data_IF_920740149462
#
_entry.id   IF_920740149462
#
_cell.length_a   1.000
_cell.length_b   1.000
_cell.length_c   1.000
_cell.angle_alpha   90.00
_cell.angle_beta   90.00
_cell.angle_gamma   90.00
#
_symmetry.space_group_name_H-M   'P 1'
#
loop_
_entity.id
_entity.type
_entity.pdbx_description
1 polymer ?
#
# COMPACT_ATOMS: atom_id res chain seq x y z
N UNK A 1 9.09 -22.40 44.06
CA UNK A 1 9.34 -22.30 43.04
C UNK A 1 8.33 -21.03 42.50
N UNK A 2 9.71 -20.31 42.56
CA UNK A 2 9.89 -19.05 42.28
C UNK A 2 9.37 -18.32 40.71
N UNK A 3 8.27 -17.38 40.33
CA UNK A 3 8.18 -17.06 38.96
C UNK A 3 8.48 -16.10 39.11
N UNK A 4 10.24 -16.14 37.94
CA UNK A 4 10.95 -14.81 37.57
C UNK A 4 9.57 -13.78 36.66
N UNK A 5 9.78 -12.80 36.94
CA UNK A 5 8.83 -11.78 36.64
C UNK A 5 10.05 -11.14 35.37
N UNK A 6 9.38 -11.32 34.26
CA UNK A 6 10.13 -10.92 33.68
C UNK A 6 9.44 -8.85 33.48
N UNK A 7 10.43 -8.32 34.01
CA UNK A 7 9.86 -6.73 34.06
C UNK A 7 11.09 -6.40 34.05
N UNK A 8 12.15 -5.89 32.81
CA UNK A 8 12.90 -4.80 32.11
C UNK A 8 12.58 -4.84 31.02
N UNK A 9 11.75 -3.31 30.99
CA UNK A 9 11.63 -2.57 29.83
C UNK A 9 12.58 -1.58 29.82
N UNK A 10 14.10 -1.35 29.24
CA UNK A 10 14.64 -0.55 28.90
C UNK A 10 14.36 0.49 28.00
N UNK A 11 14.11 1.54 27.80
CA UNK A 11 13.29 2.77 27.38
C UNK A 11 14.60 2.79 26.05
N UNK A 12 14.42 2.21 24.61
CA UNK A 12 15.06 2.67 23.64
C UNK A 12 15.21 4.30 23.21
N UNK A 13 16.67 4.21 23.31
CA UNK A 13 17.57 5.18 23.08
C UNK A 13 16.95 6.22 22.03
N UNK A 14 17.01 7.62 21.74
CA UNK A 14 15.75 8.11 20.95
C UNK A 14 17.08 8.20 19.27
N UNK A 15 18.33 7.90 19.37
CA UNK A 15 18.70 7.53 17.93
C UNK A 15 18.86 6.40 17.22
N UNK A 16 18.15 4.96 18.06
CA UNK A 16 17.67 4.33 17.62
C UNK A 16 16.07 4.21 17.07
N UNK A 17 15.63 4.65 17.53
CA UNK A 17 14.45 4.91 16.93
C UNK A 17 14.56 5.46 15.40
N UNK A 18 15.24 6.55 15.09
CA UNK A 18 15.51 7.54 14.13
C UNK A 18 15.74 6.57 12.73
N UNK A 19 16.90 5.65 12.62
CA UNK A 19 16.75 5.08 11.59
C UNK A 19 15.53 3.25 11.66
N UNK A 20 14.76 3.32 12.61
CA UNK A 20 13.99 2.28 12.78
C UNK A 20 12.70 2.12 12.45
N UNK A 21 12.15 3.73 11.56
CA UNK A 21 10.11 3.65 11.33
C UNK A 21 10.51 3.13 10.48
N UNK A 22 10.77 2.87 9.38
CA UNK A 22 11.25 2.27 7.56
C UNK A 22 10.95 0.49 8.01
N UNK A 23 11.80 0.32 8.59
CA UNK A 23 12.40 -1.42 8.68
C UNK A 23 11.26 -2.11 8.88
N UNK A 24 11.27 -2.01 10.16
CA UNK A 24 10.02 -2.81 10.68
C UNK A 24 9.02 -3.10 9.54
N UNK A 25 7.92 -2.08 9.17
CA UNK A 25 7.04 -2.09 8.62
C UNK A 25 7.11 -2.59 6.98
N UNK A 26 8.59 -2.45 6.72
CA UNK A 26 8.72 -3.34 5.41
C UNK A 26 8.94 -4.97 5.56
N UNK A 27 9.55 -5.32 6.55
CA UNK A 27 9.62 -6.77 7.03
C UNK A 27 8.04 -7.35 6.92
N UNK A 28 7.36 -6.50 7.69
CA UNK A 28 5.97 -6.59 7.78
C UNK A 28 5.28 -7.17 6.40
N UNK A 29 5.38 -5.65 5.86
CA UNK A 29 4.76 -5.84 4.40
C UNK A 29 5.49 -7.19 3.22
N UNK A 30 6.36 -7.28 3.67
CA UNK A 30 7.01 -8.51 2.78
C UNK A 30 6.75 -9.87 3.46
N UNK A 31 6.69 -9.81 4.80
CA UNK A 31 5.90 -11.61 5.04
C UNK A 31 4.41 -11.76 4.89
N UNK A 32 3.59 -10.45 4.55
CA UNK A 32 2.06 -10.56 4.12
C UNK A 32 2.12 -10.92 2.60
N UNK A 33 2.64 -9.90 1.97
CA UNK A 33 3.08 -9.99 0.72
C UNK A 33 3.24 -11.91 0.30
N UNK A 34 4.52 -12.34 0.87
CA UNK A 34 5.13 -13.65 1.09
C UNK A 34 3.94 -14.75 0.72
N UNK A 35 2.90 -14.91 2.15
CA UNK A 35 2.48 -15.50 2.39
C UNK A 35 0.89 -15.39 1.45
N UNK A 36 0.51 -13.96 0.58
CA UNK A 36 -0.39 -13.79 -0.15
C UNK A 36 0.08 -14.88 -1.39
N UNK A 37 1.38 -14.68 -1.62
CA UNK A 37 1.52 -15.18 -3.07
C UNK A 37 1.63 -16.74 -2.96
N UNK A 38 1.55 -17.50 -1.98
CA UNK A 38 1.15 -18.54 -1.77
C UNK A 38 -0.59 -19.01 -1.60
N UNK A 39 -1.16 -17.81 -1.67
CA UNK A 39 -2.69 -17.89 -1.39
C UNK A 39 -3.13 -18.13 0.15
N UNK A 40 -2.07 -17.85 1.09
CA UNK A 40 -2.60 -17.53 2.43
C UNK A 40 -2.94 -16.59 3.00
N UNK A 41 -3.95 -16.14 3.25
CA UNK A 41 -4.04 -14.84 4.02
C UNK A 41 -3.68 -14.82 5.66
N UNK A 42 -2.85 -14.04 5.68
CA UNK A 42 -1.93 -13.31 7.02
C UNK A 42 -2.04 -11.50 7.28
N UNK A 43 -2.19 -11.97 8.75
CA UNK A 43 -1.64 -10.15 9.20
C UNK A 43 -0.98 -10.17 10.63
N UNK A 44 0.46 -9.21 10.25
CA UNK A 44 1.01 -9.46 11.41
C UNK A 44 0.00 -8.28 12.39
N UNK A 45 0.19 -9.01 13.76
CA UNK A 45 -0.51 -8.43 14.29
C UNK A 45 0.29 -7.87 15.75
N UNK A 46 1.63 -8.62 15.83
CA UNK A 46 2.59 -8.29 17.09
C UNK A 46 4.17 -8.20 16.73
N UNK A 47 4.53 -7.48 17.05
CA UNK A 47 6.49 -7.39 16.85
C UNK A 47 7.45 -7.49 18.11
N UNK A 48 8.18 -8.30 18.50
CA UNK A 48 8.92 -8.61 19.53
C UNK A 48 10.19 -8.36 19.34
N UNK A 49 11.06 -7.25 19.43
CA UNK A 49 12.30 -7.42 18.95
C UNK A 49 13.01 -7.67 20.49
N UNK A 50 14.00 -8.53 19.93
CA UNK A 50 15.22 -9.44 20.79
C UNK A 50 16.19 -9.56 20.31
N UNK A 51 17.60 -8.77 21.06
CA UNK A 51 18.59 -9.10 20.79
C UNK A 51 18.97 -9.80 19.69
N UNK A 52 18.83 -11.17 19.27
CA UNK A 52 19.09 -12.37 18.49
C UNK A 52 18.30 -12.04 17.25
N UNK A 53 17.23 -11.93 17.69
CA UNK A 53 15.91 -12.21 16.74
C UNK A 53 15.04 -11.03 16.78
N UNK A 54 13.80 -10.77 16.02
CA UNK A 54 12.46 -10.13 15.40
C UNK A 54 11.69 -11.42 15.40
N UNK A 55 10.78 -11.25 16.37
CA UNK A 55 9.47 -12.74 16.08
C UNK A 55 8.21 -11.31 16.37
N UNK A 56 7.83 -11.71 15.27
CA UNK A 56 6.27 -11.51 14.28
C UNK A 56 5.51 -12.33 14.84
N UNK A 57 4.48 -11.70 15.23
CA UNK A 57 2.97 -12.45 15.69
C UNK A 57 2.23 -12.19 14.62
N UNK A 58 1.43 -13.10 13.67
CA UNK A 58 0.82 -13.19 12.85
C UNK A 58 -0.34 -14.18 12.89
N UNK A 59 -1.80 -13.29 12.98
CA UNK A 59 -3.11 -14.41 12.87
C UNK A 59 -3.45 -14.63 11.50
N UNK A 60 -3.59 -15.64 11.23
CA UNK A 60 -4.22 -16.67 10.04
C UNK A 60 -5.96 -16.82 10.17
N UNK A 61 -6.21 -16.81 8.51
CA UNK A 61 -7.46 -17.06 8.02
C UNK A 61 -7.92 -18.28 8.98
N UNK A 62 -8.96 -18.20 9.39
CA UNK A 62 -10.27 -19.57 9.34
C UNK A 62 -9.92 -20.07 8.23
N UNK A 63 -9.64 -21.90 8.84
CA UNK A 63 -9.88 -22.61 7.61
C UNK A 63 -8.31 -22.83 7.05
N UNK A 64 -7.48 -21.73 7.43
CA UNK A 64 -5.95 -22.41 6.85
C UNK A 64 -5.63 -23.32 7.63
N UNK A 65 -4.73 -24.40 6.76
CA UNK A 65 -4.27 -25.67 7.51
C UNK A 65 -2.34 -24.88 8.06
N UNK A 66 -2.56 -25.28 9.43
CA UNK A 66 -0.89 -24.80 10.11
C UNK A 66 0.00 -25.28 9.37
N UNK A 67 -0.13 -26.16 8.60
CA UNK A 67 1.18 -27.26 8.37
C UNK A 67 1.28 -26.17 7.04
N UNK A 68 0.59 -25.68 6.19
CA UNK A 68 0.90 -25.20 4.95
C UNK A 68 1.70 -24.02 5.44
N UNK A 69 2.04 -23.23 6.77
CA UNK A 69 2.65 -22.03 7.29
C UNK A 69 3.97 -22.33 7.75
N UNK A 70 4.01 -23.46 8.72
CA UNK A 70 4.77 -24.20 8.88
C UNK A 70 6.19 -24.50 7.95
N UNK A 71 5.78 -24.55 6.83
CA UNK A 71 6.35 -25.30 5.86
C UNK A 71 7.13 -24.20 4.81
N UNK A 72 6.74 -23.06 5.05
CA UNK A 72 7.34 -21.53 4.37
C UNK A 72 8.54 -20.84 4.95
N UNK A 73 9.05 -21.72 5.91
CA UNK A 73 10.59 -21.20 6.57
C UNK A 73 11.26 -21.23 5.99
N UNK A 74 11.65 -21.73 4.50
CA UNK A 74 12.80 -21.50 4.10
C UNK A 74 12.27 -20.38 2.84
N UNK A 75 11.07 -20.15 1.96
CA UNK A 75 10.72 -18.97 1.33
C UNK A 75 10.52 -18.30 1.81
N UNK A 76 9.93 -17.77 3.04
CA UNK A 76 10.18 -16.86 3.79
C UNK A 76 11.53 -16.24 4.27
N UNK A 77 12.29 -17.14 4.41
CA UNK A 77 13.87 -16.87 4.42
C UNK A 77 14.45 -16.00 3.94
N UNK A 78 14.51 -16.75 2.60
CA UNK A 78 14.74 -16.22 1.43
C UNK A 78 14.02 -15.23 0.62
N UNK A 79 12.46 -14.90 0.79
CA UNK A 79 11.78 -13.42 0.39
C UNK A 79 12.51 -12.02 1.38
N UNK A 80 12.68 -12.51 2.81
CA UNK A 80 13.17 -11.55 4.04
C UNK A 80 14.86 -11.19 3.56
N UNK A 81 15.33 -12.14 2.63
CA UNK A 81 17.21 -11.96 2.57
C UNK A 81 17.66 -12.09 3.75
N UNK A 82 16.65 -12.78 5.00
CA UNK A 82 17.21 -12.61 6.38
C UNK A 82 18.61 -13.69 6.19
N UNK A 83 19.60 -13.43 7.16
CA UNK A 83 21.14 -13.34 7.39
C UNK A 83 21.34 -15.08 7.98
N UNK A 84 19.98 -15.93 8.52
CA UNK A 84 20.17 -17.28 8.63
C UNK A 84 18.67 -17.54 8.28
N UNK A 85 18.31 -18.63 8.99
CA UNK A 85 16.79 -19.49 8.68
C UNK A 85 15.98 -18.81 9.53
N UNK A 86 14.69 -18.68 8.79
CA UNK A 86 13.52 -18.14 9.96
C UNK A 86 12.75 -19.33 10.66
N UNK A 87 12.53 -19.33 12.04
CA UNK A 87 11.70 -20.06 12.50
C UNK A 87 10.30 -20.16 12.82
N UNK A 88 9.69 -20.94 12.96
CA UNK A 88 8.12 -20.51 12.99
C UNK A 88 7.37 -21.77 13.52
N UNK A 89 7.09 -20.62 14.92
CA UNK A 89 6.26 -21.92 15.88
C UNK A 89 5.28 -21.59 16.71
N UNK A 90 4.69 -22.03 17.49
CA UNK A 90 3.16 -21.84 17.51
C UNK A 90 3.64 -21.75 19.21
N UNK A 91 3.08 -20.86 20.37
CA UNK A 91 2.84 -20.24 21.35
C UNK A 91 1.30 -21.26 22.46
N UNK A 92 1.43 -21.78 23.05
CA UNK A 92 0.38 -22.79 23.93
C UNK A 92 -0.20 -21.95 24.30
N UNK A 93 -1.89 -21.79 23.69
CA UNK A 93 -2.52 -21.06 24.56
C UNK A 93 -3.03 -19.41 23.70
N UNK A 94 -2.46 -19.78 22.52
CA UNK A 94 -2.41 -18.50 21.91
C UNK A 94 -3.39 -18.27 20.36
N UNK A 95 -3.98 -17.28 19.89
CA UNK A 95 -4.37 -17.67 18.75
C UNK A 95 -3.15 -17.45 17.39
N UNK A 96 -1.96 -17.04 17.94
CA UNK A 96 -0.87 -16.13 17.45
C UNK A 96 0.11 -17.52 16.55
N UNK A 97 0.50 -17.37 15.42
CA UNK A 97 1.90 -18.22 15.17
C UNK A 97 2.80 -17.17 14.98
N UNK A 98 4.21 -17.34 16.01
CA UNK A 98 5.22 -16.53 15.39
C UNK A 98 6.24 -16.93 14.69
N UNK A 99 6.67 -16.34 14.02
CA UNK A 99 8.36 -16.14 12.99
C UNK A 99 9.21 -15.46 13.86
N UNK A 100 10.63 -16.05 13.63
CA UNK A 100 11.36 -15.51 14.59
C UNK A 100 12.47 -15.53 13.21
N UNK A 101 12.77 -13.50 12.99
CA UNK A 101 13.54 -13.63 11.68
C UNK A 101 14.82 -13.42 12.71
N UNK A 102 15.56 -14.01 11.87
CA UNK A 102 17.77 -13.86 12.82
C UNK A 102 17.83 -12.34 12.41
N UNK A 103 18.23 -11.38 13.30
CA UNK A 103 18.90 -10.20 13.48
C UNK A 103 20.11 -9.80 12.57
N UNK A 104 20.70 -9.20 11.99
CA UNK A 104 22.15 -9.25 11.16
C UNK A 104 22.85 -8.74 12.12
N UNK A 105 24.03 -7.75 11.67
CA UNK A 105 24.17 -6.61 12.30
C UNK A 105 23.84 -5.63 12.69
N UNK A 106 22.43 -5.79 12.57
CA UNK A 106 21.35 -4.24 12.63
C UNK A 106 20.82 -4.01 13.81
N UNK A 107 21.58 -2.98 14.71
CA UNK A 107 21.87 -2.21 16.19
C UNK A 107 20.14 -2.47 15.80
N UNK A 108 18.74 -2.85 16.23
CA UNK A 108 17.44 -2.35 16.61
C UNK A 108 17.32 -2.63 18.32
N UNK A 109 17.26 -1.24 19.00
CA UNK A 109 16.80 -1.84 20.54
C UNK A 109 15.51 -2.67 20.80
N UNK A 110 15.73 -3.26 21.81
CA UNK A 110 14.66 -4.13 22.37
C UNK A 110 13.29 -3.61 22.55
N UNK A 111 12.42 -4.63 22.37
CA UNK A 111 10.50 -4.10 23.05
C UNK A 111 9.95 -4.74 22.21
N UNK A 112 8.73 -4.76 23.22
CA UNK A 112 7.62 -5.17 22.45
C UNK A 112 6.39 -4.09 21.75
N UNK A 113 6.22 -4.37 20.78
CA UNK A 113 5.20 -3.28 20.05
C UNK A 113 4.07 -4.00 19.47
N UNK A 114 2.73 -2.99 19.57
CA UNK A 114 1.82 -3.80 18.98
C UNK A 114 1.44 -3.04 17.88
N UNK A 115 1.46 -3.58 16.52
CA UNK A 115 1.39 -2.92 15.13
C UNK A 115 0.39 -1.93 15.24
N UNK A 116 -0.46 -1.80 15.58
CA UNK A 116 -1.27 -0.32 15.82
C UNK A 116 -0.67 0.80 16.39
N UNK A 117 0.47 0.96 17.23
CA UNK A 117 1.00 1.65 17.69
C UNK A 117 2.17 1.93 16.18
N UNK A 118 2.78 1.22 15.44
CA UNK A 118 4.07 1.24 14.44
C UNK A 118 3.24 2.02 13.21
N UNK A 119 2.14 1.09 12.97
CA UNK A 119 0.93 2.46 12.04
C UNK A 119 0.71 3.56 12.43
N UNK A 120 0.13 4.16 13.89
CA UNK A 120 0.09 5.17 14.06
C UNK A 120 0.97 6.37 14.18
N UNK A 121 1.95 5.61 14.79
CA UNK A 121 3.84 6.59 14.35
C UNK A 121 4.46 6.57 12.81
N UNK A 122 3.80 5.56 12.03
CA UNK A 122 4.54 6.19 10.80
C UNK A 122 3.51 6.89 9.45
N UNK A 123 2.26 7.32 10.00
CA UNK A 123 1.23 7.97 9.75
C UNK A 123 1.98 9.45 10.30
N UNK A 124 2.34 9.74 11.45
CA UNK A 124 2.91 10.82 11.85
C UNK A 124 3.68 11.98 11.29
N UNK A 125 4.80 11.52 10.28
CA UNK A 125 5.54 12.09 9.23
C UNK A 125 5.28 12.35 8.43
N UNK A 126 4.62 11.81 7.43
CA UNK A 126 4.09 12.03 5.61
C UNK A 126 2.51 12.42 5.65
N UNK A 127 2.44 13.98 5.93
CA UNK A 127 1.58 14.56 5.32
C UNK A 127 0.65 15.08 6.39
N UNK A 128 0.89 15.84 6.84
CA UNK A 128 0.29 17.43 7.82
C UNK A 128 1.13 17.98 5.92
N UNK A 129 -0.14 17.88 5.40
CA UNK A 129 0.25 18.75 3.77
C UNK A 129 -0.63 20.10 5.12
N UNK A 130 -0.01 21.08 4.79
CA UNK A 130 -0.70 22.22 5.09
C UNK A 130 -1.72 22.49 3.93
N UNK A 131 -2.77 23.05 4.73
CA UNK A 131 -3.86 23.06 3.40
C UNK A 131 -3.45 23.55 2.41
N UNK A 132 -2.51 24.70 2.45
CA UNK A 132 -1.59 25.77 1.62
C UNK A 132 -1.10 25.15 0.64
N UNK A 133 -0.32 24.00 0.38
CA UNK A 133 0.56 23.14 -0.33
C UNK A 133 -0.10 22.55 -1.30
N UNK A 134 -1.30 21.48 -0.65
CA UNK A 134 -2.20 21.27 -1.45
C UNK A 134 -2.62 21.71 -2.25
N UNK A 135 -3.53 23.26 -1.89
CA UNK A 135 -4.21 23.76 -3.21
C UNK A 135 -3.09 24.58 -4.09
N UNK A 136 -2.13 24.86 -3.38
CA UNK A 136 -0.96 25.50 -4.44
C UNK A 136 -0.66 24.57 -5.73
N UNK A 137 -0.43 22.92 -4.97
CA UNK A 137 -0.06 22.07 -5.86
C UNK A 137 -1.11 21.38 -7.04
N UNK A 138 -2.54 21.52 -6.22
CA UNK A 138 -3.45 21.45 -7.72
C UNK A 138 -4.08 22.74 -7.88
N UNK A 139 -3.73 23.40 -7.65
CA UNK A 139 -3.96 25.20 -8.83
C UNK A 139 -2.74 24.86 -9.87
N UNK A 140 -1.59 24.48 -9.61
CA UNK A 140 -0.79 24.55 -10.49
C UNK A 140 -1.11 23.73 -11.53
N UNK A 141 -1.39 22.34 -10.70
CA UNK A 141 -1.99 20.78 -12.11
C UNK A 141 -3.85 21.70 -12.67
N UNK A 142 -4.55 22.51 -12.12
CA UNK A 142 -5.29 21.88 -13.00
C UNK A 142 -5.23 23.74 -13.81
N UNK A 143 -4.10 24.38 -13.75
CA UNK A 143 -3.60 25.33 -14.22
C UNK A 143 -2.87 25.01 -15.87
N UNK A 144 -2.13 23.95 -15.57
CA UNK A 144 -1.52 23.01 -16.87
C UNK A 144 -2.75 22.07 -17.48
N UNK A 145 -3.87 21.45 -16.82
CA UNK A 145 -4.65 21.02 -17.77
C UNK A 145 -5.09 22.24 -18.52
N UNK A 146 -6.04 23.32 -17.90
CA UNK A 146 -6.14 24.28 -18.72
C UNK A 146 -5.39 24.95 -20.17
N UNK A 147 -4.39 24.65 -19.82
CA UNK A 147 -3.61 25.15 -21.08
C UNK A 147 -3.38 23.94 -21.70
N UNK A 148 -3.47 22.98 -21.67
CA UNK A 148 -3.32 22.07 -22.67
C UNK A 148 -4.41 21.60 -23.24
N UNK A 149 -5.52 21.92 -22.50
CA UNK A 149 -7.64 21.61 -23.31
C UNK A 149 -7.89 23.01 -24.34
N UNK A 150 -6.69 23.96 -23.99
CA UNK A 150 -7.13 25.07 -24.63
C UNK A 150 -6.16 25.63 -25.60
N UNK A 151 -5.46 24.32 -26.11
CA UNK A 151 -4.56 24.65 -27.09
C UNK A 151 -5.34 23.48 -27.36
N UNK A 152 -5.25 22.18 -27.22
CA UNK A 152 -6.57 21.41 -27.85
C UNK A 152 -7.76 21.73 -28.87
N UNK A 153 -8.38 22.63 -27.75
CA UNK A 153 -9.71 22.98 -28.65
C UNK A 153 -9.13 24.20 -29.69
N UNK A 154 -8.52 24.57 -29.84
CA UNK A 154 -7.77 25.81 -30.63
C UNK A 154 -7.22 24.75 -31.87
N UNK A 155 -6.89 23.78 -31.49
CA UNK A 155 -6.48 22.97 -32.73
C UNK A 155 -7.46 22.33 -33.18
N UNK A 156 -8.35 21.67 -32.70
CA UNK A 156 -9.76 21.15 -32.74
C UNK A 156 -10.75 22.06 -33.93
N UNK A 157 -10.80 23.75 -33.52
CA UNK A 157 -11.48 24.21 -34.31
C UNK A 157 -10.63 24.48 -35.63
N UNK A 158 -9.44 24.65 -35.95
CA UNK A 158 -8.44 24.73 -37.57
C UNK A 158 -8.96 23.55 -38.38
N UNK A 159 -9.15 22.37 -37.27
CA UNK A 159 -9.75 21.13 -38.24
C UNK A 159 -11.03 20.75 -38.86
N UNK A 160 -11.82 21.37 -38.50
CA UNK A 160 -13.30 21.35 -38.81
C UNK A 160 -13.48 22.73 -39.73
N UNK A 161 -13.86 22.11 -40.84
CA UNK A 161 -13.86 22.54 -42.28
C UNK A 161 -15.14 23.45 -41.95
N UNK A 162 -15.70 24.58 -42.09
CA UNK A 162 -16.59 25.28 -42.38
C UNK A 162 -17.34 24.86 -43.64
N UNK A 163 -18.25 24.16 -43.59
CA UNK A 163 -19.26 24.22 -44.91
C UNK A 163 -20.25 25.15 -45.27
N UNK A 164 -20.01 25.80 -45.82
CA UNK A 164 -21.16 26.72 -46.12
C UNK A 164 -22.54 26.09 -46.36
N UNK A 165 -23.20 26.23 -45.62
CA UNK A 165 -24.82 25.69 -45.91
C UNK A 165 -25.45 26.79 -47.18
N UNK A 166 -25.47 26.55 -48.54
CA UNK A 166 -26.27 27.05 -49.47
C UNK A 166 -27.52 26.42 -49.18
N UNK A 167 -28.53 26.68 -49.25
CA UNK A 167 -29.71 26.42 -49.29
C UNK A 167 -30.21 25.31 -50.29
N UNK A 168 -30.77 24.08 -50.27
CA UNK A 168 -31.00 23.36 -51.71
C UNK A 168 -32.13 23.67 -51.73
N UNK A 169 -32.52 24.74 -52.39
CA UNK A 169 -33.77 25.20 -53.44
C UNK A 169 -34.61 23.74 -54.16
N UNK A 170 -35.96 23.34 -53.21
CA UNK A 170 -36.84 22.49 -53.04
C UNK A 170 -37.01 22.40 -54.64
N UNK A 171 -37.55 21.50 -55.23
CA UNK A 171 -37.65 21.31 -56.90
C UNK A 171 -39.36 21.98 -56.23
N UNK A 172 -39.64 23.19 -56.95
CA UNK A 172 -41.65 23.43 -57.14
C UNK A 172 -42.32 22.62 -57.60
N UNK A 173 -43.13 22.34 -56.49
CA UNK A 173 -43.85 21.22 -57.02
C UNK A 173 -44.85 21.62 -58.61
N UNK A 174 -44.95 20.57 -59.79
CA UNK A 174 -45.87 20.91 -60.99
C UNK A 174 -47.17 21.25 -59.97
N UNK A 175 -47.78 21.80 -60.44
CA UNK A 175 -49.18 21.72 -60.51
C UNK A 175 -49.57 21.19 -61.43
N UNK A 176 -50.36 19.50 -61.37
CA UNK A 176 -51.14 19.80 -62.49
C UNK A 176 -52.59 20.83 -62.59
N UNK A 177 -52.35 21.30 -64.02
CA UNK A 177 -53.32 21.94 -64.22
C UNK A 177 -54.01 20.92 -65.42
N UNK A 178 -55.08 21.01 -64.95
CA UNK A 178 -56.48 20.12 -65.92
C UNK A 178 -56.45 20.72 -67.12
N UNK A 179 -56.34 19.95 -68.20
CA UNK A 179 -56.97 20.27 -69.52
C UNK A 179 -58.92 20.97 -69.66
N UNK A 180 -58.95 21.42 -70.43
CA UNK A 180 -59.78 20.44 -72.20
C UNK A 180 -59.41 21.76 -73.38
N UNK A 181 -58.79 21.05 -74.36
CA UNK A 181 -59.75 21.61 -75.86
C UNK A 181 -58.17 21.20 -76.82
#
# INVERSE_FOLDING_TARGET
MEKKKYTNEKPLTKKEVATNKTFIPRLVSIIEMTYASFGIQVKVVEVHVRDKFITFGIEITMGTKIDKILKLDKELSLALAAPGMVDIHLEPGRDLIYIDVPKGKTKLAEGKYKIIKIYQESKGETGKLTESEFYNDLKIFVRFVLIKIGSFFYWLEKKIPRRSLYIVDLPESKEEENNPF
#
